data_IF_638093881964
#
_entry.id   IF_638093881964
#
_cell.length_a   1.000
_cell.length_b   1.000
_cell.length_c   1.000
_cell.angle_alpha   90.00
_cell.angle_beta   90.00
_cell.angle_gamma   90.00
#
_symmetry.space_group_name_H-M   'P 1'
#
loop_
_entity.id
_entity.type
_entity.pdbx_description
1 polymer ?
#
# COMPACT_ATOMS: atom_id res chain seq x y z
N UNK A 1 -4.01 -23.59 -1.49
CA UNK A 1 -4.60 -21.85 -1.10
C UNK A 1 -6.20 -21.79 -1.61
N UNK A 2 -6.74 -21.15 -0.09
CA UNK A 2 -8.05 -21.11 -0.09
C UNK A 2 -8.22 -20.02 -0.68
N UNK A 3 -9.76 -19.86 -1.21
CA UNK A 3 -10.50 -18.92 -1.94
C UNK A 3 -10.64 -17.49 -0.71
N UNK A 4 -10.51 -16.50 -1.51
CA UNK A 4 -10.49 -15.09 -0.49
C UNK A 4 -12.05 -14.87 -0.12
N UNK A 5 -12.87 -15.54 -0.79
CA UNK A 5 -14.47 -15.50 0.09
C UNK A 5 -14.20 -16.52 1.40
N UNK A 6 -13.30 -17.66 1.38
CA UNK A 6 -13.55 -18.69 2.66
C UNK A 6 -12.73 -17.49 3.68
N UNK A 7 -11.55 -17.02 3.53
CA UNK A 7 -10.61 -15.93 4.32
C UNK A 7 -11.97 -14.90 4.87
N UNK A 8 -13.00 -14.70 4.45
CA UNK A 8 -13.61 -13.24 4.97
C UNK A 8 -14.88 -14.02 6.24
N UNK A 9 -15.29 -15.29 5.75
CA UNK A 9 -16.28 -16.11 6.37
C UNK A 9 -15.49 -16.63 7.57
N UNK A 10 -13.84 -17.03 7.62
CA UNK A 10 -13.18 -17.10 8.75
C UNK A 10 -13.02 -16.20 9.69
N UNK A 11 -12.73 -14.49 9.33
CA UNK A 11 -12.78 -13.28 9.70
C UNK A 11 -13.94 -13.02 10.69
N UNK A 12 -15.25 -13.31 9.84
CA UNK A 12 -16.45 -13.22 10.52
C UNK A 12 -16.68 -13.84 11.44
N UNK A 13 -16.58 -15.34 11.59
CA UNK A 13 -16.64 -16.19 12.49
C UNK A 13 -16.14 -16.28 13.95
N UNK A 14 -14.86 -15.51 14.06
CA UNK A 14 -14.38 -14.76 15.14
C UNK A 14 -14.73 -13.34 15.62
N UNK A 15 -15.77 -13.10 14.90
CA UNK A 15 -16.41 -11.41 15.28
C UNK A 15 -16.46 -10.29 14.66
N UNK A 16 -15.73 -10.48 13.50
CA UNK A 16 -15.11 -9.48 12.48
C UNK A 16 -16.54 -8.86 11.72
N UNK A 17 -17.14 -7.72 12.04
CA UNK A 17 -17.90 -7.23 11.41
C UNK A 17 -18.41 -7.20 9.55
N UNK A 18 -19.10 -7.70 9.19
CA UNK A 18 -19.54 -8.48 8.10
C UNK A 18 -19.58 -6.74 6.97
N UNK A 19 -19.29 -5.25 7.92
CA UNK A 19 -19.92 -4.70 6.69
C UNK A 19 -17.92 -3.73 6.71
N UNK A 20 -17.54 -4.68 7.36
CA UNK A 20 -15.71 -4.31 7.23
C UNK A 20 -14.98 -4.62 5.64
N UNK A 21 -14.42 -3.55 4.58
CA UNK A 21 -13.82 -3.86 3.71
C UNK A 21 -13.18 -5.59 3.60
N UNK A 22 -13.94 -5.91 2.73
CA UNK A 22 -13.30 -7.52 2.30
C UNK A 22 -11.87 -7.73 1.94
N UNK A 23 -11.27 -6.93 1.70
CA UNK A 23 -9.47 -7.03 1.42
C UNK A 23 -9.22 -7.08 3.15
N UNK A 24 -9.94 -6.30 3.82
CA UNK A 24 -8.92 -6.19 5.16
C UNK A 24 -9.51 -7.56 5.96
N UNK A 25 -11.08 -8.18 5.85
CA UNK A 25 -11.27 -8.88 6.35
C UNK A 25 -10.46 -10.58 5.91
N UNK A 26 -10.26 -10.72 4.61
CA UNK A 26 -9.87 -11.96 4.13
C UNK A 26 -8.07 -11.93 4.83
N UNK A 27 -7.55 -10.66 4.75
CA UNK A 27 -6.12 -10.57 4.99
C UNK A 27 -6.36 -10.73 6.68
N UNK A 28 -7.39 -10.39 7.33
CA UNK A 28 -7.69 -10.96 8.84
C UNK A 28 -7.66 -12.42 8.66
N UNK A 29 -8.65 -12.94 8.39
CA UNK A 29 -8.74 -14.41 8.09
C UNK A 29 -7.24 -15.15 7.68
N UNK A 30 -6.61 -14.45 6.68
CA UNK A 30 -5.14 -15.80 6.86
C UNK A 30 -4.73 -15.58 7.85
N UNK A 31 -4.57 -14.57 8.68
CA UNK A 31 -3.65 -14.75 9.88
C UNK A 31 -4.50 -15.40 10.88
N UNK A 32 -5.88 -15.37 10.90
CA UNK A 32 -6.61 -16.33 11.58
C UNK A 32 -6.47 -17.47 11.59
N UNK A 33 -6.50 -18.30 10.58
CA UNK A 33 -6.05 -19.65 10.03
C UNK A 33 -5.06 -20.06 9.79
N UNK A 34 -4.13 -19.46 10.44
CA UNK A 34 -2.36 -19.82 10.23
C UNK A 34 -1.91 -19.88 9.13
N UNK A 35 -2.26 -19.22 7.89
CA UNK A 35 -2.25 -19.27 6.15
C UNK A 35 -0.90 -17.96 6.19
N UNK A 36 -0.73 -17.24 7.16
CA UNK A 36 -0.59 -16.15 6.64
C UNK A 36 1.44 -16.89 6.26
N UNK A 37 2.35 -16.91 5.22
CA UNK A 37 3.20 -17.22 4.98
C UNK A 37 4.43 -16.22 5.67
N UNK A 38 4.76 -17.11 6.69
CA UNK A 38 5.78 -16.37 7.58
C UNK A 38 7.08 -16.58 7.44
N UNK A 39 7.37 -15.62 5.87
CA UNK A 39 8.81 -15.48 5.30
C UNK A 39 9.29 -14.31 5.98
N UNK A 40 8.59 -13.51 6.35
CA UNK A 40 9.23 -11.82 7.01
C UNK A 40 9.87 -12.15 8.48
N UNK A 41 10.82 -11.06 8.91
CA UNK A 41 11.49 -11.03 10.18
C UNK A 41 10.33 -9.80 11.04
N UNK A 42 9.88 -8.67 10.26
CA UNK A 42 9.09 -8.40 10.67
C UNK A 42 8.00 -7.70 10.21
N UNK A 43 6.83 -7.10 11.10
CA UNK A 43 5.63 -6.86 9.96
C UNK A 43 5.39 -5.11 10.04
N UNK A 44 5.65 -4.72 8.82
CA UNK A 44 5.05 -3.05 8.24
C UNK A 44 3.72 -2.94 8.23
N UNK A 45 3.11 -2.34 8.94
CA UNK A 45 1.20 -1.14 8.60
C UNK A 45 1.61 0.35 8.11
N UNK A 46 0.43 0.40 7.99
CA UNK A 46 -0.07 1.53 7.75
C UNK A 46 -1.52 2.40 7.72
N UNK A 47 -1.77 3.78 7.85
CA UNK A 47 -3.06 4.29 8.19
C UNK A 47 -3.30 4.49 6.89
N UNK A 48 -2.33 4.31 5.65
CA UNK A 48 -3.19 4.54 4.16
C UNK A 48 -3.41 3.23 3.43
N UNK A 49 -4.26 3.17 2.94
CA UNK A 49 -4.84 4.30 2.61
C UNK A 49 -6.47 4.67 3.20
N UNK A 50 -6.78 3.82 4.17
CA UNK A 50 -7.78 3.80 5.21
C UNK A 50 -7.43 3.50 6.70
N UNK A 51 -8.62 4.02 7.80
CA UNK A 51 -8.54 3.30 8.89
C UNK A 51 -8.85 1.89 9.26
N UNK A 52 -9.56 1.08 8.25
CA UNK A 52 -9.55 -0.54 8.05
C UNK A 52 -8.10 -0.75 8.61
N UNK A 53 -7.00 -0.67 7.14
CA UNK A 53 -6.14 -1.16 7.42
C UNK A 53 -5.07 -1.23 8.58
N UNK A 54 -5.54 -0.23 9.61
CA UNK A 54 -4.71 -0.11 10.67
C UNK A 54 -5.78 -0.91 11.93
N UNK A 55 -6.85 -1.20 12.13
CA UNK A 55 -7.40 -1.96 12.50
C UNK A 55 -6.91 -3.09 12.80
N UNK A 56 -7.35 -3.65 11.56
CA UNK A 56 -7.10 -4.61 11.16
C UNK A 56 -5.82 -5.53 11.68
N UNK A 57 -4.47 -4.71 11.52
CA UNK A 57 -3.38 -4.88 11.34
C UNK A 57 -2.91 -4.91 13.18
N UNK A 58 -3.75 -4.12 13.94
CA UNK A 58 -3.36 -4.12 15.08
C UNK A 58 -3.78 -5.59 15.68
N UNK A 59 -4.63 -6.37 15.10
CA UNK A 59 -5.25 -7.49 15.34
C UNK A 59 -4.43 -8.49 14.87
N UNK A 60 -4.14 -7.99 13.93
CA UNK A 60 -3.13 -9.42 12.88
C UNK A 60 -1.80 -9.49 14.12
N UNK A 61 -0.94 -8.10 14.30
CA UNK A 61 -0.05 -8.14 14.86
C UNK A 61 0.20 -8.92 16.24
N UNK A 62 -1.28 -8.60 16.77
CA UNK A 62 -1.16 -9.49 18.29
C UNK A 62 -1.30 -11.43 18.27
N UNK A 63 -1.24 -11.45 16.58
CA UNK A 63 -1.96 -12.85 16.20
C UNK A 63 -0.59 -13.70 15.92
N UNK A 64 0.14 -12.93 15.03
CA UNK A 64 1.18 -13.36 14.26
C UNK A 64 2.43 -13.37 15.24
N UNK A 65 2.69 -12.26 16.00
CA UNK A 65 3.62 -12.08 17.07
C UNK A 65 4.91 -11.98 16.29
N UNK A 66 5.44 -11.36 15.48
CA UNK A 66 6.80 -10.63 14.55
C UNK A 66 7.05 -9.43 15.43
N UNK A 67 7.97 -8.54 15.44
CA UNK A 67 8.48 -7.51 15.92
C UNK A 67 7.46 -6.62 14.72
N UNK A 68 6.90 -5.33 14.77
CA UNK A 68 5.56 -4.55 14.58
C UNK A 68 6.28 -3.10 14.16
N UNK A 69 6.04 -2.65 13.18
CA UNK A 69 6.04 -0.90 13.14
C UNK A 69 5.13 -0.32 12.56
N UNK A 70 4.46 0.46 13.05
CA UNK A 70 2.92 1.06 12.49
C UNK A 70 3.42 2.57 11.95
N UNK A 71 3.23 2.87 10.77
CA UNK A 71 3.58 3.68 10.05
C UNK A 71 2.29 4.78 9.87
N UNK A 72 1.72 5.78 11.00
CA UNK A 72 0.60 6.20 11.12
C UNK A 72 1.16 8.02 10.43
N UNK A 73 0.62 8.26 9.58
CA UNK A 73 0.72 9.20 8.64
C UNK A 73 -0.20 10.28 8.92
N UNK A 74 -0.21 11.54 8.65
CA UNK A 74 -1.00 12.75 9.09
C UNK A 74 -2.38 12.47 8.20
N UNK A 75 -3.01 12.67 8.76
CA UNK A 75 -4.80 12.21 7.59
C UNK A 75 -5.13 14.19 7.52
N UNK A 76 -4.67 15.16 7.66
CA UNK A 76 -4.72 16.37 7.53
C UNK A 76 -3.73 16.97 7.16
N UNK A 77 -3.62 16.70 5.83
CA UNK A 77 -2.46 17.58 4.72
C UNK A 77 -2.18 19.08 4.98
N UNK A 78 -3.33 19.94 5.36
CA UNK A 78 -3.10 21.26 5.60
C UNK A 78 -2.50 21.78 6.73
N UNK A 79 -1.93 21.07 7.68
CA UNK A 79 -1.75 21.29 9.10
C UNK A 79 -0.14 21.67 8.79
N UNK A 80 0.16 22.75 9.35
CA UNK A 80 1.71 23.09 9.20
C UNK A 80 2.61 22.10 9.94
N UNK A 81 1.95 20.76 11.20
CA UNK A 81 2.75 20.02 11.08
C UNK A 81 2.56 18.78 10.86
N UNK A 82 2.17 18.49 10.26
CA UNK A 82 1.78 17.41 9.53
C UNK A 82 2.80 16.74 8.79
N UNK A 83 4.04 17.37 7.34
CA UNK A 83 4.93 17.05 7.17
C UNK A 83 5.77 16.85 7.54
N UNK A 84 6.43 17.32 8.54
CA UNK A 84 7.58 17.14 9.70
C UNK A 84 6.98 15.62 10.58
N UNK A 85 5.99 15.46 10.95
CA UNK A 85 5.26 14.52 11.67
C UNK A 85 5.54 13.08 10.89
N UNK A 86 4.84 13.60 9.36
CA UNK A 86 4.95 12.37 8.77
C UNK A 86 6.47 11.81 8.76
N UNK A 87 7.18 12.87 8.11
CA UNK A 87 8.59 12.30 7.87
C UNK A 87 9.32 11.70 9.35
N UNK A 88 9.26 12.28 10.17
CA UNK A 88 9.52 11.93 11.17
C UNK A 88 9.09 10.46 11.38
N UNK A 89 7.79 9.98 11.07
CA UNK A 89 7.09 8.43 11.16
C UNK A 89 8.12 7.75 10.40
N UNK A 90 8.36 8.28 9.00
CA UNK A 90 8.60 7.65 8.02
C UNK A 90 10.63 6.96 8.44
N UNK A 91 10.87 8.25 9.49
CA UNK A 91 12.54 7.93 9.48
C UNK A 91 12.78 6.77 10.64
N UNK A 92 11.48 6.97 11.66
CA UNK A 92 11.56 5.76 12.83
C UNK A 92 11.43 4.58 12.05
N UNK A 93 10.64 4.39 10.95
CA UNK A 93 10.06 3.61 10.66
C UNK A 93 11.50 2.97 9.51
N UNK A 94 12.31 3.57 9.51
CA UNK A 94 13.54 3.50 8.84
C UNK A 94 14.56 2.73 9.53
N UNK A 95 15.03 3.54 10.95
CA UNK A 95 15.31 2.88 12.20
C UNK A 95 15.08 1.39 12.72
N UNK A 96 13.73 1.59 12.34
CA UNK A 96 13.23 -0.11 12.89
C UNK A 96 13.63 -0.83 11.88
N UNK A 97 13.62 -0.70 10.39
CA UNK A 97 13.91 -1.70 9.47
C UNK A 97 15.13 -1.87 9.41
N UNK A 98 15.72 -1.27 9.68
CA UNK A 98 17.35 -1.21 9.81
C UNK A 98 18.14 -2.01 11.20
N UNK A 99 17.33 -1.88 12.17
CA UNK A 99 17.70 -2.92 13.47
C UNK A 99 17.04 -4.14 13.28
N UNK A 100 15.83 -3.72 12.68
CA UNK A 100 15.33 -5.72 12.48
C UNK A 100 15.74 -6.36 11.67
N UNK A 101 16.52 -5.67 10.41
CA UNK A 101 17.36 -6.63 9.29
C UNK A 101 18.88 -6.63 9.22
N UNK A 102 19.32 -5.68 10.14
CA UNK A 102 20.89 -5.88 10.28
C UNK A 102 21.37 -5.11 8.87
N UNK A 103 20.14 -3.87 8.35
CA UNK A 103 21.02 -3.42 7.18
C UNK A 103 21.14 -2.05 7.32
N UNK A 104 21.84 -1.39 6.17
CA UNK A 104 21.89 0.44 6.30
C UNK A 104 20.88 0.54 5.45
N UNK A 105 20.29 1.80 5.54
CA UNK A 105 19.22 2.25 4.30
C UNK A 105 20.05 3.19 2.95
N UNK A 106 19.84 3.16 2.24
CA UNK A 106 20.12 3.51 1.05
C UNK A 106 19.41 5.01 0.68
N UNK A 107 19.72 6.21 1.13
CA UNK A 107 19.14 7.28 1.04
C UNK A 107 19.21 7.98 -0.34
N UNK A 108 20.02 7.51 -1.14
CA UNK A 108 20.07 7.82 -2.85
C UNK A 108 19.55 7.11 -3.85
N UNK A 109 18.96 5.60 -3.35
CA UNK A 109 18.11 4.91 -4.02
C UNK A 109 16.65 5.98 -3.05
N UNK A 110 16.43 6.02 -2.01
CA UNK A 110 14.90 6.86 -1.60
C UNK A 110 15.11 8.21 -2.78
N UNK A 111 16.11 8.84 -2.73
CA UNK A 111 16.03 10.16 -3.78
C UNK A 111 15.31 9.80 -5.32
N UNK A 112 16.33 8.81 -5.95
CA UNK A 112 16.32 8.64 -7.34
C UNK A 112 15.41 8.00 -7.47
N UNK A 113 13.97 7.13 -6.74
CA UNK A 113 12.68 6.53 -6.41
C UNK A 113 11.42 8.29 -6.51
N UNK A 114 11.73 8.56 -5.33
CA UNK A 114 11.40 9.72 -5.08
C UNK A 114 11.30 10.70 -6.37
N UNK A 115 11.97 11.12 -7.36
CA UNK A 115 12.24 11.39 -8.16
C UNK A 115 11.09 10.31 -9.49
N UNK A 116 11.52 9.78 -9.91
CA UNK A 116 10.91 8.72 -10.53
C UNK A 116 9.33 8.47 -10.14
N UNK A 117 8.98 8.19 -9.23
CA UNK A 117 7.67 8.24 -8.63
C UNK A 117 6.81 9.58 -8.95
N UNK A 118 7.55 10.53 -8.60
CA UNK A 118 6.75 12.41 -9.10
C UNK A 118 6.78 12.34 -10.25
N UNK A 119 7.41 12.29 -11.08
CA UNK A 119 7.36 11.83 -13.07
C UNK A 119 6.58 10.79 -13.43
N UNK A 120 6.13 9.53 -12.55
CA UNK A 120 5.17 8.99 -13.10
C UNK A 120 3.85 9.67 -12.33
N UNK A 121 3.86 10.50 -11.26
CA UNK A 121 2.22 10.99 -10.97
C UNK A 121 2.03 12.26 -11.74
N UNK A 122 3.10 12.94 -12.42
CA UNK A 122 2.66 14.05 -13.62
C UNK A 122 2.02 13.42 -14.90
N UNK A 123 2.40 12.26 -15.15
CA UNK A 123 1.84 11.80 -16.39
C UNK A 123 0.63 10.93 -16.11
N UNK A 124 0.66 10.95 -14.63
CA UNK A 124 -1.13 10.11 -14.06
C UNK A 124 -2.27 11.27 -14.00
N UNK A 125 -1.78 12.48 -13.89
CA UNK A 125 -2.49 13.29 -13.39
C UNK A 125 -2.76 14.19 -14.99
N UNK A 126 -2.09 14.06 -16.34
CA UNK A 126 -2.23 14.38 -17.12
C UNK A 126 -3.13 13.80 -17.97
N UNK A 127 -3.43 12.13 -17.69
CA UNK A 127 -4.21 11.31 -17.85
C UNK A 127 -5.34 11.03 -17.42
N UNK A 128 -5.68 11.60 -16.21
CA UNK A 128 -6.91 11.94 -15.40
C UNK A 128 -7.80 12.93 -16.66
N UNK A 129 -7.33 13.83 -17.33
CA UNK A 129 -7.58 15.01 -17.88
C UNK A 129 -8.75 14.32 -19.43
N UNK A 130 -8.32 12.57 -19.65
CA UNK A 130 -8.88 12.56 -20.39
C UNK A 130 -10.35 11.68 -19.87
N UNK A 131 -10.27 11.21 -18.50
CA UNK A 131 -11.16 10.64 -17.68
C UNK A 131 -12.59 11.36 -17.84
N UNK A 132 -11.78 12.46 -17.84
CA UNK A 132 -13.17 13.69 -17.39
C UNK A 132 -14.26 14.05 -19.09
N UNK A 133 -13.68 13.42 -20.25
CA UNK A 133 -14.31 13.50 -21.28
C UNK A 133 -14.96 12.27 -21.72
N UNK A 134 -16.17 12.22 -22.80
CA UNK A 134 -17.30 11.38 -22.54
C UNK A 134 -16.33 9.92 -22.96
N UNK A 135 -15.38 10.25 -23.72
CA UNK A 135 -14.44 9.06 -24.30
C UNK A 135 -13.34 8.70 -23.57
N UNK A 136 -13.86 8.43 -21.79
CA UNK A 136 -12.86 7.53 -20.86
C UNK A 136 -12.77 6.48 -21.67
N UNK A 137 -10.95 6.23 -21.65
CA UNK A 137 -10.70 4.81 -22.56
C UNK A 137 -10.66 3.70 -21.60
N UNK A 138 -10.19 4.45 -20.12
CA UNK A 138 -10.66 2.78 -18.85
C UNK A 138 -11.84 3.21 -18.26
N UNK A 139 -11.74 1.87 -17.73
CA UNK A 139 -12.99 1.90 -16.53
C UNK A 139 -12.51 1.63 -15.20
N UNK A 140 -12.68 2.35 -14.42
CA UNK A 140 -12.41 2.38 -12.70
C UNK A 140 -11.90 1.23 -12.47
N UNK A 141 -11.88 -0.02 -12.73
CA UNK A 141 -11.63 -1.25 -12.27
C UNK A 141 -10.58 -1.73 -12.86
N UNK A 142 -10.31 -1.42 -14.21
CA UNK A 142 -9.01 -1.80 -15.02
C UNK A 142 -8.03 -0.45 -14.56
N UNK A 143 -8.18 0.73 -14.57
CA UNK A 143 -7.41 1.43 -13.66
C UNK A 143 -6.62 1.44 -12.43
N UNK A 144 -7.72 0.83 -11.79
CA UNK A 144 -7.40 0.29 -10.27
C UNK A 144 -6.26 -0.42 -10.61
N UNK A 145 -6.78 -1.99 -10.96
CA UNK A 145 -5.53 -2.62 -11.15
C UNK A 145 -4.38 -2.35 -11.70
N UNK A 146 -4.56 -1.89 -12.48
CA UNK A 146 -3.72 -1.42 -13.49
C UNK A 146 -2.44 -0.16 -12.89
N UNK A 147 -2.74 0.25 -11.72
CA UNK A 147 -1.71 1.31 -10.67
C UNK A 147 -1.73 0.18 -9.98
N UNK A 148 -2.12 -0.39 -9.10
CA UNK A 148 -1.96 -1.71 -8.36
C UNK A 148 -0.57 -2.70 -8.86
N UNK A 149 -0.66 -3.22 -10.12
CA UNK A 149 0.64 -3.33 -10.54
C UNK A 149 1.86 -2.52 -10.44
N UNK A 150 1.09 -0.94 -11.46
CA UNK A 150 2.56 -0.18 -11.33
C UNK A 150 3.37 0.21 -9.91
N UNK A 151 2.45 0.08 -9.18
CA UNK A 151 3.07 0.33 -7.28
C UNK A 151 3.79 -0.94 -6.96
N UNK A 152 3.12 -1.69 -7.22
CA UNK A 152 4.10 -3.25 -7.10
C UNK A 152 5.32 -3.83 -7.66
N UNK A 153 5.25 -2.64 -8.64
CA UNK A 153 6.37 -3.20 -9.74
C UNK A 153 7.68 -2.55 -9.61
N UNK A 154 8.42 -3.13 -8.37
CA UNK A 154 9.54 -2.00 -7.67
C UNK A 154 10.82 -2.25 -8.15
N UNK A 155 10.67 -2.95 -9.60
CA UNK A 155 12.25 -3.30 -10.17
C UNK A 155 12.25 -3.46 -11.79
N UNK A 156 12.33 -2.75 -12.16
CA UNK A 156 12.61 -2.59 -13.70
C UNK A 156 11.36 -2.82 -14.88
N UNK A 157 10.26 -2.73 -14.36
CA UNK A 157 8.99 -2.22 -14.73
C UNK A 157 8.46 -1.02 -15.33
N UNK A 158 8.62 -0.66 -13.82
CA UNK A 158 8.24 1.13 -14.33
C UNK A 158 8.62 1.71 -15.14
N UNK A 159 9.38 1.79 -15.84
CA UNK A 159 9.63 2.15 -17.90
C UNK A 159 8.35 1.81 -18.72
N UNK A 160 7.84 0.35 -18.10
CA UNK A 160 6.68 -0.38 -19.50
C UNK A 160 5.14 0.59 -19.01
N UNK A 161 4.81 0.72 -17.26
CA UNK A 161 4.29 1.47 -16.85
C UNK A 161 3.89 2.89 -17.62
N UNK A 162 5.10 3.94 -17.54
CA UNK A 162 5.86 4.78 -17.32
C UNK A 162 5.09 5.57 -19.53
N UNK A 163 6.00 4.29 -20.25
CA UNK A 163 5.62 4.01 -21.75
C UNK A 163 4.49 4.20 -21.95
N UNK A 164 3.49 3.07 -21.43
CA UNK A 164 2.02 2.87 -21.26
C UNK A 164 1.20 4.28 -21.59
N UNK A 165 0.99 4.70 -20.30
CA UNK A 165 0.46 5.77 -20.21
C UNK A 165 0.96 7.51 -21.28
N UNK A 166 2.02 7.32 -21.39
CA UNK A 166 2.74 8.37 -22.57
C UNK A 166 1.91 8.09 -23.84
N UNK A 167 1.94 6.59 -24.26
CA UNK A 167 1.26 6.10 -25.57
C UNK A 167 -0.33 6.16 -25.52
N UNK A 168 -0.91 6.00 -24.15
CA UNK A 168 -2.74 6.46 -24.22
C UNK A 168 -2.99 8.00 -24.48
N UNK A 169 -1.81 8.87 -23.55
CA UNK A 169 -2.15 10.38 -23.65
C UNK A 169 -1.24 10.89 -25.08
N UNK A 170 -1.05 10.01 -25.98
CA UNK A 170 -1.07 10.23 -27.65
C UNK A 170 -2.13 9.86 -28.12
N UNK A 171 -2.70 9.51 -28.07
CA UNK A 171 -3.74 9.23 -28.52
C UNK A 171 -5.14 10.42 -28.68
#
# INVERSE_FOLDING_TARGET
QHPEPYYIDVAESFGLPADVCSRCAAETGVALNDDFPLFGKAMLSTNMPCNASEATSMFQRRRIGLPDFQITMAMIHNEPAAHPYSAQVLRDCIEFVEKEYGVEYDWNALFKRAKHMNEQNEIELEKWDYFKTPYCPLTGISETLYRLYAWASANGQEDYFTKNDRKVIKI
#
